data_IF_383344810053
#
_entry.id   IF_383344810053
#
_cell.length_a   1.000
_cell.length_b   1.000
_cell.length_c   1.000
_cell.angle_alpha   90.00
_cell.angle_beta   90.00
_cell.angle_gamma   90.00
#
_symmetry.space_group_name_H-M   'P 1'
#
loop_
_entity.id
_entity.type
_entity.pdbx_description
1 polymer ?
#
# COMPACT_ATOMS: atom_id res chain seq x y z
N UNK A 1 -13.12 4.25 -18.65
CA UNK A 1 -12.08 4.28 -17.06
C UNK A 1 -11.19 5.01 -17.29
N UNK A 2 -9.97 4.67 -18.30
CA UNK A 2 -9.32 6.04 -18.33
C UNK A 2 -9.50 7.58 -18.01
N UNK A 3 -10.52 7.66 -19.22
CA UNK A 3 -10.99 9.24 -19.27
C UNK A 3 -11.20 9.51 -17.57
N UNK A 4 -12.13 8.82 -16.55
CA UNK A 4 -12.77 9.12 -15.68
C UNK A 4 -11.46 9.12 -14.61
N UNK A 5 -10.60 8.44 -14.82
CA UNK A 5 -9.66 8.20 -13.63
C UNK A 5 -8.66 9.71 -14.36
N UNK A 6 -8.44 9.91 -15.19
CA UNK A 6 -7.59 11.15 -15.74
C UNK A 6 -7.42 12.22 -14.84
N UNK A 7 -8.31 13.25 -14.15
CA UNK A 7 -8.04 14.18 -13.77
C UNK A 7 -7.33 13.90 -12.43
N UNK A 8 -7.70 12.40 -11.80
CA UNK A 8 -6.90 11.93 -10.13
C UNK A 8 -5.74 11.83 -10.08
N UNK A 9 -5.51 11.20 -11.80
CA UNK A 9 -3.92 10.79 -11.89
C UNK A 9 -3.15 11.98 -12.06
N UNK A 10 -3.68 12.85 -12.60
CA UNK A 10 -3.16 14.21 -12.77
C UNK A 10 -2.96 15.40 -11.34
N UNK A 11 -4.08 15.51 -10.94
CA UNK A 11 -4.16 16.04 -9.43
C UNK A 11 -3.43 14.98 -8.53
N UNK A 12 -2.65 13.91 -8.59
CA UNK A 12 -1.71 13.04 -8.20
C UNK A 12 -0.68 13.30 -8.08
N UNK A 13 -0.38 13.46 -10.09
CA UNK A 13 1.20 14.10 -9.80
C UNK A 13 1.48 15.42 -9.71
N UNK A 14 0.28 16.42 -10.02
CA UNK A 14 0.85 17.85 -8.97
C UNK A 14 1.47 17.52 -7.39
N UNK A 15 0.49 16.57 -6.91
CA UNK A 15 1.18 16.05 -5.41
C UNK A 15 2.45 15.51 -4.87
N UNK A 16 2.75 14.80 -6.15
CA UNK A 16 3.54 13.98 -6.06
C UNK A 16 5.42 15.27 -6.84
N UNK A 17 5.20 15.92 -7.76
CA UNK A 17 6.38 16.90 -7.89
C UNK A 17 6.24 17.92 -6.62
N UNK A 18 4.78 18.60 -5.89
CA UNK A 18 5.45 18.76 -5.07
C UNK A 18 6.04 18.13 -3.86
N UNK A 19 6.17 16.76 -3.56
CA UNK A 19 6.44 15.93 -2.66
C UNK A 19 7.95 16.00 -3.05
N UNK A 20 8.74 15.94 -3.99
CA UNK A 20 10.00 15.59 -5.02
C UNK A 20 10.47 17.24 -4.84
N UNK A 21 9.75 18.16 -4.21
CA UNK A 21 10.32 19.78 -4.58
C UNK A 21 10.87 19.91 -2.40
N UNK A 22 9.79 18.93 -1.70
CA UNK A 22 10.23 18.85 -0.41
C UNK A 22 11.85 18.15 0.18
N UNK A 23 11.36 17.00 -0.86
CA UNK A 23 12.43 16.07 -1.05
C UNK A 23 13.89 16.80 -1.17
N UNK A 24 14.19 17.57 -2.40
CA UNK A 24 15.08 18.35 -2.70
C UNK A 24 15.70 19.50 -1.44
N UNK A 25 14.48 20.03 -0.99
CA UNK A 25 15.01 20.66 -0.16
C UNK A 25 15.41 20.23 1.60
N UNK A 26 15.63 18.89 1.32
CA UNK A 26 15.79 18.02 2.64
C UNK A 26 17.20 17.61 2.37
N UNK A 27 17.57 17.45 1.26
CA UNK A 27 19.18 16.45 0.88
C UNK A 27 19.86 17.45 0.28
N UNK A 28 20.88 17.76 0.42
CA UNK A 28 22.43 18.10 -0.20
C UNK A 28 22.60 17.62 -1.20
N UNK A 29 22.72 17.86 -2.13
CA UNK A 29 23.81 17.16 -3.18
C UNK A 29 23.38 16.10 -3.86
N UNK A 30 21.93 15.69 -4.06
CA UNK A 30 21.07 14.51 -4.39
C UNK A 30 19.52 15.90 -5.10
N UNK A 31 19.99 15.93 -6.52
CA UNK A 31 18.40 16.27 -6.61
C UNK A 31 17.33 15.53 -7.57
N UNK A 32 16.04 15.28 -7.18
CA UNK A 32 15.39 14.26 -7.95
C UNK A 32 14.62 15.14 -9.08
N UNK A 33 14.40 15.25 -10.32
CA UNK A 33 13.22 15.30 -11.07
C UNK A 33 11.83 13.95 -11.36
N UNK A 34 11.16 14.24 -11.34
CA UNK A 34 9.64 13.79 -11.43
C UNK A 34 9.74 13.28 -12.44
N UNK A 35 9.90 13.82 -13.73
CA UNK A 35 9.65 13.81 -15.41
C UNK A 35 10.53 12.56 -15.55
N UNK A 36 11.87 12.89 -15.05
CA UNK A 36 13.51 12.11 -15.78
C UNK A 36 13.50 11.08 -14.70
N UNK A 37 13.40 11.06 -13.05
CA UNK A 37 14.00 10.13 -12.25
C UNK A 37 12.70 9.53 -11.83
N UNK A 38 11.80 10.13 -11.74
CA UNK A 38 10.88 9.24 -10.71
C UNK A 38 9.46 8.51 -12.16
N UNK A 39 9.07 8.99 -12.64
CA UNK A 39 7.73 9.01 -13.93
C UNK A 39 8.09 7.49 -14.69
N UNK A 40 9.41 7.50 -15.23
CA UNK A 40 10.03 6.19 -15.70
C UNK A 40 9.96 5.16 -14.86
N UNK A 41 9.99 5.36 -13.60
CA UNK A 41 10.19 3.38 -12.64
C UNK A 41 8.91 3.55 -12.35
N UNK A 42 7.11 3.92 -13.02
CA UNK A 42 6.02 3.90 -12.71
C UNK A 42 5.75 3.37 -13.94
N UNK A 43 4.32 2.66 -13.82
CA UNK A 43 3.23 2.16 -15.24
C UNK A 43 2.36 3.44 -15.42
N UNK A 44 3.04 4.75 -15.03
CA UNK A 44 2.20 5.98 -15.94
C UNK A 44 1.78 6.01 -17.10
N UNK A 45 2.89 5.54 -18.38
CA UNK A 45 2.71 5.42 -19.45
C UNK A 45 1.57 4.05 -19.90
N UNK A 46 0.68 3.33 -19.05
CA UNK A 46 0.13 2.30 -19.21
C UNK A 46 -1.77 2.52 -18.14
N UNK A 47 -1.48 4.15 -17.60
CA UNK A 47 -2.41 4.41 -17.14
C UNK A 47 -2.49 4.32 -15.69
N UNK A 48 -1.04 4.03 -15.28
CA UNK A 48 -0.94 3.54 -13.91
C UNK A 48 -0.96 4.69 -12.93
N UNK A 49 -0.28 4.57 -11.30
CA UNK A 49 -0.13 5.70 -10.95
C UNK A 49 1.37 5.55 -10.08
N UNK A 50 1.57 6.78 -10.13
CA UNK A 50 2.73 7.38 -9.19
C UNK A 50 2.53 7.55 -7.69
N UNK A 51 2.89 6.37 -6.63
CA UNK A 51 3.27 6.69 -5.30
C UNK A 51 4.79 6.90 -4.93
N UNK A 52 4.14 7.11 -3.26
CA UNK A 52 5.67 7.99 -2.30
C UNK A 52 7.14 6.72 -3.06
N UNK A 53 6.30 5.09 -2.49
CA UNK A 53 7.26 4.22 -3.07
C UNK A 53 8.17 4.92 -4.37
N UNK A 54 7.29 4.95 -5.86
CA UNK A 54 8.24 5.38 -6.36
C UNK A 54 9.53 6.98 -6.31
N UNK A 55 8.91 7.21 -5.38
CA UNK A 55 9.57 8.41 -5.24
C UNK A 55 11.23 8.37 -4.33
N UNK A 56 10.50 7.42 -3.40
CA UNK A 56 11.73 6.76 -2.74
C UNK A 56 12.80 5.94 -3.59
N UNK A 57 11.90 4.74 -4.41
CA UNK A 57 13.03 3.95 -4.97
C UNK A 57 13.52 5.05 -6.22
N UNK A 58 13.45 6.35 -6.43
CA UNK A 58 14.02 7.20 -7.41
C UNK A 58 15.46 7.72 -6.36
N UNK A 59 14.75 8.04 -5.22
CA UNK A 59 16.14 8.67 -4.38
C UNK A 59 16.86 7.62 -3.98
N UNK A 60 16.76 6.49 -3.77
CA UNK A 60 17.32 5.55 -3.47
C UNK A 60 18.49 4.57 -4.65
N UNK A 61 17.70 4.75 -5.81
CA UNK A 61 19.21 4.84 -6.80
C UNK A 61 19.82 6.03 -7.12
N UNK A 62 19.79 7.53 -6.49
CA UNK A 62 20.17 8.29 -6.89
C UNK A 62 21.32 8.32 -5.49
N UNK A 63 21.03 7.94 -4.36
CA UNK A 63 22.16 7.55 -3.57
C UNK A 63 22.68 6.53 -3.56
N UNK A 64 22.30 5.32 -4.46
CA UNK A 64 23.58 4.38 -4.79
C UNK A 64 24.05 4.65 -5.58
N UNK A 65 24.12 5.33 -6.56
CA UNK A 65 24.84 6.35 -7.78
C UNK A 65 25.78 7.11 -6.90
N UNK A 66 25.45 7.87 -5.57
CA UNK A 66 26.11 8.75 -4.94
C UNK A 66 27.26 8.41 -3.60
N UNK A 67 26.53 7.14 -3.73
CA UNK A 67 27.37 7.09 -2.19
C UNK A 67 28.20 5.81 -2.36
N UNK A 68 27.32 4.52 -3.42
CA UNK A 68 27.76 3.45 -3.02
C UNK A 68 26.92 2.37 -2.33
N UNK A 69 27.68 0.88 -2.68
CA UNK A 69 26.47 0.00 -1.40
C UNK A 69 27.72 -0.19 -0.49
N UNK A 70 26.96 -0.49 0.62
CA UNK A 70 27.62 -1.27 1.79
C UNK A 70 28.01 -0.16 2.93
N UNK A 71 29.19 -0.16 3.44
CA UNK A 71 30.02 0.48 4.32
C UNK A 71 29.54 2.22 3.95
N UNK A 72 29.92 2.49 2.90
CA UNK A 72 29.64 3.52 2.34
C UNK A 72 28.50 4.05 2.28
N UNK A 73 27.27 3.38 2.12
CA UNK A 73 26.39 3.81 2.02
C UNK A 73 25.28 3.89 4.02
N UNK A 74 25.88 3.06 4.45
CA UNK A 74 25.46 3.28 6.16
C UNK A 74 26.13 4.36 6.53
N UNK A 75 27.54 4.81 5.91
CA UNK A 75 28.05 6.13 6.41
C UNK A 75 27.20 7.20 6.16
N UNK A 76 27.23 7.42 4.74
CA UNK A 76 25.85 8.50 4.18
C UNK A 76 24.90 8.41 5.07
N UNK A 77 24.24 7.73 5.34
CA UNK A 77 22.90 7.75 5.63
C UNK A 77 23.06 8.12 7.45
N UNK A 78 24.14 7.99 7.81
CA UNK A 78 24.61 8.52 8.90
C UNK A 78 24.60 10.26 8.95
N UNK A 79 25.73 10.72 7.94
CA UNK A 79 26.02 11.62 7.65
C UNK A 79 24.70 12.95 7.39
N UNK A 80 23.67 12.23 7.08
CA UNK A 80 22.42 12.59 6.57
C UNK A 80 21.72 12.56 7.72
N UNK A 81 21.84 11.87 8.93
CA UNK A 81 20.89 11.97 10.73
C UNK A 81 20.14 11.08 10.42
N UNK A 82 20.32 10.11 9.95
CA UNK A 82 19.73 8.48 9.65
C UNK A 82 20.36 7.72 10.79
N UNK A 83 19.73 7.64 11.67
CA UNK A 83 19.74 6.27 12.61
C UNK A 83 19.61 5.02 12.30
N UNK A 84 20.47 4.25 12.01
CA UNK A 84 19.90 2.94 11.27
C UNK A 84 19.77 1.61 12.71
N UNK A 85 18.65 1.12 12.73
CA UNK A 85 18.47 -0.12 13.76
C UNK A 85 19.62 -1.34 13.05
N UNK A 86 19.85 -2.33 14.04
CA UNK A 86 21.22 -3.35 13.38
C UNK A 86 20.68 -3.74 12.11
N UNK A 87 19.51 -4.27 12.31
CA UNK A 87 18.10 -5.23 11.34
C UNK A 87 18.61 -4.06 9.71
N UNK A 88 18.37 -2.97 10.13
CA UNK A 88 18.92 -1.69 8.71
C UNK A 88 20.16 -1.72 8.23
N UNK A 89 21.47 -1.94 9.28
CA UNK A 89 22.65 -1.88 8.72
C UNK A 89 23.19 -3.15 8.31
N UNK A 90 22.70 -4.49 8.92
CA UNK A 90 22.84 -5.35 8.27
C UNK A 90 22.28 -5.51 6.38
N UNK A 91 21.11 -5.29 6.36
CA UNK A 91 20.63 -4.76 5.07
C UNK A 91 20.93 -3.95 4.06
N UNK A 92 21.95 -2.81 4.84
CA UNK A 92 22.72 -2.02 4.05
C UNK A 92 24.42 -2.67 3.92
N UNK A 93 25.18 -3.38 4.08
CA UNK A 93 25.98 -4.27 4.24
C UNK A 93 26.10 -5.87 3.64
N UNK A 94 24.72 -5.88 3.15
CA UNK A 94 24.65 -7.02 2.19
C UNK A 94 24.65 -6.49 0.76
N UNK A 95 25.31 -6.57 -0.01
CA UNK A 95 25.64 -5.79 -1.00
C UNK A 95 25.15 -6.97 -2.18
N UNK A 96 25.50 -7.95 -1.80
CA UNK A 96 25.20 -9.20 -2.64
C UNK A 96 23.73 -9.42 -2.69
N UNK A 97 22.51 -8.89 -2.10
CA UNK A 97 21.12 -8.63 -1.80
C UNK A 97 20.38 -8.36 -3.57
N UNK A 98 20.15 -9.09 -4.44
CA UNK A 98 19.71 -8.47 -5.96
C UNK A 98 18.42 -7.48 -5.71
N UNK A 99 18.07 -7.03 -4.43
CA UNK A 99 16.80 -6.09 -4.05
C UNK A 99 17.60 -4.67 -3.13
N UNK A 100 18.57 -4.47 -3.34
CA UNK A 100 19.37 -3.75 -1.87
C UNK A 100 18.52 -2.21 -2.48
N UNK A 101 18.36 -1.77 -3.58
CA UNK A 101 17.54 -1.19 -3.60
C UNK A 101 16.47 -0.55 -2.90
N UNK A 102 15.49 -1.73 -3.07
CA UNK A 102 14.40 -1.86 -2.56
C UNK A 102 14.41 -1.98 -0.75
N UNK A 103 15.25 -2.36 0.13
CA UNK A 103 15.79 -2.20 1.30
C UNK A 103 16.16 -0.71 1.51
N UNK A 104 16.67 -0.47 0.83
CA UNK A 104 17.05 1.32 1.03
C UNK A 104 15.83 1.96 1.12
N UNK A 105 15.17 1.49 0.16
CA UNK A 105 13.89 2.24 -0.27
C UNK A 105 13.13 2.29 0.81
N UNK A 106 12.65 1.29 1.55
CA UNK A 106 12.35 0.82 3.12
C UNK A 106 12.65 1.82 3.74
N UNK A 107 13.88 1.94 4.05
CA UNK A 107 14.46 2.75 5.19
C UNK A 107 14.16 4.19 4.66
N UNK A 108 14.13 4.93 3.21
CA UNK A 108 13.88 6.44 3.02
C UNK A 108 12.60 6.28 3.28
N UNK A 109 11.64 5.81 3.24
CA UNK A 109 10.27 5.86 3.54
C UNK A 109 10.03 6.23 4.95
N UNK A 110 10.80 5.39 5.79
CA UNK A 110 10.04 5.73 6.99
C UNK A 110 10.90 6.51 7.41
N UNK A 111 12.03 7.33 6.99
CA UNK A 111 12.67 8.13 7.16
C UNK A 111 12.15 9.54 7.21
N UNK A 112 11.79 9.71 5.25
CA UNK A 112 11.52 11.31 4.62
C UNK A 112 9.71 11.31 4.18
N UNK A 113 8.85 9.91 4.05
CA UNK A 113 7.35 10.02 3.96
C UNK A 113 6.66 11.30 5.16
N UNK A 114 7.11 10.95 6.14
CA UNK A 114 6.50 11.78 7.27
C UNK A 114 6.85 13.22 7.32
N UNK A 115 7.88 13.65 6.74
CA UNK A 115 8.35 15.01 6.47
C UNK A 115 8.20 15.63 5.04
N UNK A 116 7.78 14.43 4.08
CA UNK A 116 7.50 15.64 2.38
C UNK A 116 6.05 15.51 2.24
N UNK A 117 5.41 14.31 3.44
CA UNK A 117 4.00 13.89 3.14
C UNK A 117 3.28 15.57 2.86
N UNK A 118 2.19 15.27 1.38
CA UNK A 118 0.84 16.15 1.43
C UNK A 118 -0.15 15.55 1.16
N UNK A 119 -0.85 15.41 2.25
CA UNK A 119 -2.68 15.21 2.27
C UNK A 119 -3.14 15.14 0.59
N UNK A 120 -3.73 14.04 0.87
CA UNK A 120 -4.30 13.41 -0.41
C UNK A 120 -5.88 13.97 -0.45
N UNK A 121 -6.39 14.86 -1.49
CA UNK A 121 -7.61 15.52 -1.30
C UNK A 121 -8.02 15.36 -2.76
N UNK A 122 -7.81 16.74 -3.72
CA UNK A 122 -8.68 16.57 -5.04
C UNK A 122 -8.31 15.16 -6.17
N UNK A 123 -7.29 14.15 -5.39
CA UNK A 123 -6.71 13.09 -6.20
C UNK A 123 -8.30 12.05 -5.34
N UNK A 124 -8.90 12.13 -4.47
CA UNK A 124 -9.39 11.16 -3.94
C UNK A 124 -11.40 11.57 -4.48
N UNK A 125 -11.44 10.64 -5.60
CA UNK A 125 -12.87 10.22 -5.69
C UNK A 125 -13.99 10.54 -4.57
N UNK A 126 -15.26 10.70 -5.18
CA UNK A 126 -16.47 10.28 -4.31
C UNK A 126 -16.78 8.63 -4.05
N UNK A 127 -16.61 8.06 -3.00
CA UNK A 127 -17.25 7.40 -2.92
C UNK A 127 -18.27 6.49 -3.13
N UNK A 128 -19.66 7.59 -3.38
CA UNK A 128 -20.66 6.54 -4.31
C UNK A 128 -20.21 7.23 -5.70
N UNK A 129 -19.51 8.02 -6.09
CA UNK A 129 -19.53 7.95 -7.91
C UNK A 129 -18.36 6.76 -8.11
N UNK A 130 -17.61 6.38 -7.47
CA UNK A 130 -16.65 5.05 -7.18
C UNK A 130 -17.89 3.80 -7.42
N UNK A 131 -18.47 3.87 -6.43
CA UNK A 131 -19.31 2.69 -6.41
C UNK A 131 -20.55 2.72 -8.12
N UNK A 132 -21.26 3.78 -8.00
CA UNK A 132 -21.31 3.76 -9.57
C UNK A 132 -20.79 3.12 -10.37
N UNK A 133 -19.35 3.91 -10.46
CA UNK A 133 -18.90 3.09 -11.80
C UNK A 133 -18.50 1.82 -11.60
N UNK A 134 -18.56 1.35 -10.89
CA UNK A 134 -18.05 -0.01 -10.26
C UNK A 134 -19.09 -1.00 -10.83
N UNK A 135 -21.06 -0.85 -10.72
CA UNK A 135 -21.81 -1.03 -11.25
C UNK A 135 -22.15 -0.89 -12.04
N UNK A 136 -21.46 0.06 -13.24
CA UNK A 136 -21.25 0.60 -14.48
C UNK A 136 -20.89 -0.42 -15.12
N UNK A 137 -19.90 -0.57 -14.48
CA UNK A 137 -18.39 -1.98 -15.38
C UNK A 137 -18.28 -3.56 -14.83
N UNK A 138 -19.49 -3.82 -13.90
CA UNK A 138 -19.61 -4.68 -13.00
C UNK A 138 -18.36 -5.33 -12.61
N UNK A 139 -17.79 -4.09 -11.73
CA UNK A 139 -16.91 -4.56 -11.13
C UNK A 139 -16.61 -4.58 -9.39
N UNK A 140 -16.30 -5.42 -9.13
CA UNK A 140 -16.78 -5.49 -7.33
C UNK A 140 -16.05 -4.87 -6.54
N UNK A 141 -16.52 -3.17 -5.63
CA UNK A 141 -16.11 -2.69 -5.29
C UNK A 141 -15.58 -3.35 -3.56
N UNK A 142 -14.67 -3.39 -3.29
CA UNK A 142 -14.38 -3.90 -1.69
C UNK A 142 -13.67 -2.54 -0.64
N UNK A 143 -14.73 -2.48 0.10
CA UNK A 143 -13.82 -1.99 1.56
C UNK A 143 -13.04 -2.85 2.38
N UNK A 144 -11.48 -1.94 2.36
CA UNK A 144 -10.13 -2.59 2.53
C UNK A 144 -10.35 -2.49 3.93
N UNK A 145 -10.70 -3.37 4.89
CA UNK A 145 -10.79 -2.96 6.12
C UNK A 145 -8.77 -3.57 6.85
N UNK A 146 -8.78 -2.31 7.51
CA UNK A 146 -7.28 -2.47 8.36
C UNK A 146 -7.04 -3.01 9.41
N UNK A 147 -8.04 -2.48 10.73
CA UNK A 147 -7.77 -3.22 11.79
C UNK A 147 -6.82 -2.20 12.02
N UNK A 148 -6.68 -1.99 13.98
CA UNK A 148 -6.22 -1.29 14.94
C UNK A 148 -4.86 -2.12 14.69
N UNK A 149 -3.39 -1.16 14.78
CA UNK A 149 -2.09 -1.95 15.02
C UNK A 149 -1.64 -1.73 16.63
N UNK A 150 -1.89 -2.44 17.32
CA UNK A 150 -0.92 -2.23 18.36
C UNK A 150 0.31 -2.32 18.90
N UNK A 151 0.73 -3.55 18.06
CA UNK A 151 1.98 -3.75 17.73
C UNK A 151 2.45 -4.27 16.24
N UNK A 152 3.40 -3.98 15.59
CA UNK A 152 4.08 -4.84 14.96
C UNK A 152 4.38 -6.04 14.46
N UNK A 153 3.51 -7.00 13.69
CA UNK A 153 3.87 -8.29 13.41
C UNK A 153 4.85 -8.47 12.75
N UNK A 154 5.78 -7.63 12.57
CA UNK A 154 7.52 -7.04 11.70
C UNK A 154 7.94 -6.28 12.47
N UNK A 155 7.40 -5.66 13.35
CA UNK A 155 8.66 -4.81 13.62
C UNK A 155 8.90 -3.34 13.42
N UNK A 156 8.35 -3.15 12.47
CA UNK A 156 8.48 -2.26 11.11
C UNK A 156 7.39 -1.19 11.58
N UNK A 157 6.26 -1.11 11.89
CA UNK A 157 5.18 -0.65 12.03
C UNK A 157 5.23 -0.31 13.49
N UNK A 158 4.64 1.61 13.72
CA UNK A 158 4.61 2.04 15.14
C UNK A 158 2.67 1.57 15.27
N UNK A 159 2.33 1.45 17.03
CA UNK A 159 1.20 1.38 16.94
C UNK A 159 0.04 2.21 16.24
N UNK A 160 -0.93 2.35 15.56
CA UNK A 160 -1.90 2.84 14.52
C UNK A 160 -3.27 2.75 14.72
N UNK A 161 -4.34 3.63 15.07
CA UNK A 161 -5.47 3.67 15.19
C UNK A 161 -5.60 3.47 14.28
N UNK A 162 -7.44 3.01 13.66
CA UNK A 162 -7.74 2.67 12.06
C UNK A 162 -9.15 2.69 12.56
N UNK A 163 -10.17 1.63 12.15
CA UNK A 163 -11.59 1.94 12.14
C UNK A 163 -12.09 1.21 13.69
N UNK A 164 -11.64 0.17 14.14
CA UNK A 164 -11.89 -1.07 14.92
C UNK A 164 -12.59 0.03 15.97
N UNK A 165 -12.46 1.07 16.49
CA UNK A 165 -13.50 1.79 17.89
C UNK A 165 -14.80 1.88 16.84
N UNK A 166 -15.64 2.26 15.47
CA UNK A 166 -16.52 2.57 14.92
C UNK A 166 -16.62 1.73 13.66
N UNK A 167 -16.26 0.62 13.88
CA UNK A 167 -16.14 -0.72 12.82
C UNK A 167 -17.82 -0.56 12.48
N UNK A 168 -18.97 -0.90 13.51
CA UNK A 168 -20.05 -0.94 13.15
C UNK A 168 -20.53 0.54 12.20
N UNK A 169 -20.53 1.60 12.27
CA UNK A 169 -20.80 3.09 11.74
C UNK A 169 -19.93 3.06 10.23
N UNK A 170 -18.60 2.10 10.48
CA UNK A 170 -18.28 1.83 8.98
C UNK A 170 -18.99 0.94 7.83
N UNK A 171 -19.69 -0.34 8.68
CA UNK A 171 -20.23 -1.16 7.83
C UNK A 171 -21.52 -0.83 7.59
N UNK A 172 -22.13 0.48 8.39
CA UNK A 172 -23.18 1.19 7.93
C UNK A 172 -23.06 1.87 6.74
N UNK A 173 -22.02 2.69 7.05
CA UNK A 173 -21.56 3.67 5.81
C UNK A 173 -21.11 2.85 4.35
N UNK A 174 -20.34 1.71 4.33
CA UNK A 174 -20.29 1.13 3.04
C UNK A 174 -21.31 0.44 2.50
N UNK A 175 -22.61 -0.03 2.87
CA UNK A 175 -23.71 -0.67 2.65
C UNK A 175 -24.16 0.56 2.23
N UNK A 176 -24.29 1.58 2.61
CA UNK A 176 -25.44 2.71 2.19
C UNK A 176 -24.59 3.69 1.01
N UNK A 177 -23.36 3.18 0.74
CA UNK A 177 -22.85 3.81 -0.23
C UNK A 177 -22.73 2.31 -1.58
N UNK A 178 -23.33 1.69 -1.48
CA UNK A 178 -23.45 0.26 -1.93
C UNK A 178 -22.15 -0.56 -2.61
N UNK A 179 -21.70 -0.44 -1.52
CA UNK A 179 -20.38 -1.41 -1.52
C UNK A 179 -20.39 -2.93 -0.97
N UNK A 180 -20.37 -3.48 -1.76
CA UNK A 180 -21.24 -5.25 -1.13
C UNK A 180 -19.99 -5.90 -0.79
N UNK A 181 -18.57 -5.49 -0.23
CA UNK A 181 -18.15 -6.92 -0.27
C UNK A 181 -16.74 -5.77 0.59
N UNK A 182 -16.17 -7.25 1.38
CA UNK A 182 -15.22 -6.52 2.21
C UNK A 182 -13.66 -7.38 2.01
N UNK A 183 -12.26 -6.68 2.12
CA UNK A 183 -11.28 -7.18 2.29
C UNK A 183 -10.43 -6.96 3.45
N UNK A 184 -10.04 -8.39 3.78
CA UNK A 184 -9.15 -8.23 4.73
C UNK A 184 -7.36 -8.77 5.19
N UNK A 185 -6.81 -8.94 5.80
CA UNK A 185 -5.48 -9.77 6.05
C UNK A 185 -5.45 -10.77 7.06
N UNK A 186 -5.35 -11.96 7.13
CA UNK A 186 -5.30 -12.94 8.08
C UNK A 186 -3.53 -12.86 8.75
N UNK A 187 -2.77 -12.39 7.86
CA UNK A 187 -1.45 -11.76 8.37
C UNK A 187 -1.24 -10.52 9.33
N UNK A 188 -2.11 -9.77 9.32
CA UNK A 188 -2.36 -8.71 9.78
C UNK A 188 -2.84 -8.10 11.18
N UNK A 189 -4.45 -9.18 10.79
CA UNK A 189 -5.54 -8.56 12.01
C UNK A 189 -5.27 -9.88 12.92
N UNK A 190 -5.36 -9.42 14.20
CA UNK A 190 -5.51 -9.99 15.30
C UNK A 190 -6.89 -11.23 15.26
N UNK A 191 -7.05 -12.48 15.79
CA UNK A 191 -8.16 -13.22 15.63
C UNK A 191 -9.06 -12.57 16.13
N UNK A 192 -9.21 -12.09 17.19
CA UNK A 192 -10.77 -10.84 17.90
C UNK A 192 -11.23 -9.82 16.94
N UNK A 193 -10.06 -9.51 16.42
CA UNK A 193 -10.60 -8.18 14.98
C UNK A 193 -11.30 -8.55 13.64
N UNK A 194 -10.62 -10.46 13.28
CA UNK A 194 -11.24 -11.00 11.70
C UNK A 194 -12.38 -11.56 12.82
N UNK A 195 -12.88 -12.08 13.78
CA UNK A 195 -14.01 -12.60 14.34
C UNK A 195 -15.03 -11.65 14.33
N UNK A 196 -14.67 -10.27 14.66
CA UNK A 196 -15.94 -9.67 15.03
C UNK A 196 -15.94 -8.89 13.28
N UNK A 197 -14.93 -8.84 12.75
CA UNK A 197 -15.57 -8.01 11.49
C UNK A 197 -15.97 -9.36 10.11
N UNK A 198 -15.80 -10.32 10.45
CA UNK A 198 -16.60 -11.53 9.59
C UNK A 198 -18.19 -11.88 10.17
N UNK A 199 -18.36 -11.69 11.55
CA UNK A 199 -19.58 -11.36 11.95
C UNK A 199 -20.27 -10.50 11.16
N UNK A 200 -19.79 -9.29 11.35
CA UNK A 200 -20.72 -8.23 10.69
C UNK A 200 -20.55 -8.35 9.37
N UNK A 201 -19.69 -8.73 8.61
CA UNK A 201 -20.15 -9.09 7.40
C UNK A 201 -21.18 -10.28 6.95
N UNK A 202 -21.35 -11.08 7.77
CA UNK A 202 -22.71 -12.21 7.70
C UNK A 202 -23.60 -11.47 8.00
N UNK A 203 -23.90 -10.79 9.25
CA UNK A 203 -24.86 -10.59 9.66
C UNK A 203 -25.38 -9.26 8.54
N UNK A 204 -24.50 -8.72 7.62
CA UNK A 204 -25.13 -7.67 6.57
C UNK A 204 -24.73 -8.10 4.95
N UNK A 205 -24.70 -9.56 4.84
CA UNK A 205 -24.21 -9.99 4.19
C UNK A 205 -23.07 -9.49 2.19
N UNK A 206 -22.55 -9.26 3.25
CA UNK A 206 -20.79 -8.68 2.66
C UNK A 206 -20.18 -9.59 2.23
N UNK A 207 -20.07 -9.57 1.04
CA UNK A 207 -19.10 -10.88 0.49
C UNK A 207 -17.26 -10.41 0.80
N UNK A 208 -16.53 -11.38 1.39
CA UNK A 208 -15.45 -11.10 1.86
C UNK A 208 -14.45 -12.11 0.98
N UNK A 209 -13.17 -11.08 1.11
CA UNK A 209 -11.99 -11.44 -0.19
C UNK A 209 -11.09 -11.26 0.98
N UNK A 210 -9.94 -11.99 0.42
CA UNK A 210 -8.60 -12.01 1.22
C UNK A 210 -7.64 -10.30 0.67
N UNK A 211 -7.49 -9.79 1.23
CA UNK A 211 -6.14 -8.68 1.08
C UNK A 211 -5.18 -8.98 1.75
N UNK A 212 -4.18 -9.84 1.02
CA UNK A 212 -3.15 -9.80 1.90
C UNK A 212 -1.96 -8.82 0.98
N UNK A 213 -1.24 -8.46 1.61
CA UNK A 213 -0.41 -7.57 1.01
C UNK A 213 0.73 -7.78 0.86
N UNK A 214 1.48 -8.38 -0.14
CA UNK A 214 2.56 -8.78 -0.64
C UNK A 214 3.20 -7.31 -1.12
N UNK A 215 4.43 -6.48 -0.66
CA UNK A 215 4.82 -5.69 -0.74
C UNK A 215 6.54 -4.97 -0.79
N UNK A 216 7.15 -6.49 -0.51
CA UNK A 216 8.36 -6.25 0.03
C UNK A 216 8.83 -7.56 -1.02
N UNK A 217 9.98 -8.12 -1.88
CA UNK A 217 10.55 -9.37 -2.03
C UNK A 217 11.18 -9.97 -1.01
N UNK A 218 11.02 -9.21 0.58
CA UNK A 218 11.47 -10.40 1.58
C UNK A 218 10.43 -10.93 2.35
N UNK A 219 9.04 -10.84 1.53
CA UNK A 219 7.85 -11.46 1.98
C UNK A 219 7.50 -12.55 1.43
N UNK A 220 7.03 -13.73 1.85
CA UNK A 220 6.67 -14.51 1.38
C UNK A 220 5.33 -14.82 0.54
N UNK A 221 5.57 -15.55 -0.80
CA UNK A 221 4.08 -15.63 -1.08
C UNK A 221 3.50 -16.48 -0.62
N UNK A 222 3.99 -17.05 0.11
CA UNK A 222 2.90 -18.71 0.75
C UNK A 222 2.70 -18.13 1.96
N UNK A 223 1.17 -17.71 2.07
CA UNK A 223 0.78 -17.24 3.14
C UNK A 223 -0.25 -18.08 4.06
N UNK A 224 0.91 -18.78 4.88
CA UNK A 224 0.67 -20.00 5.52
C UNK A 224 -0.67 -19.85 6.73
N UNK A 225 -1.23 -18.37 7.26
CA UNK A 225 -2.27 -18.31 7.74
C UNK A 225 -3.62 -18.75 7.06
N UNK A 226 -3.32 -18.72 6.04
CA UNK A 226 -4.77 -19.20 5.25
C UNK A 226 -4.88 -20.66 5.32
N UNK A 227 -3.89 -21.46 5.90
CA UNK A 227 -4.06 -23.18 5.85
C UNK A 227 -4.77 -23.13 7.24
N UNK A 228 -5.22 -22.09 8.00
CA UNK A 228 -6.16 -22.25 9.09
C UNK A 228 -7.26 -22.46 8.10
N UNK A 229 -8.43 -23.48 8.75
CA UNK A 229 -10.02 -23.53 8.47
C UNK A 229 -10.65 -22.45 8.72
N UNK A 230 -10.26 -21.44 9.71
CA UNK A 230 -11.20 -20.26 9.67
C UNK A 230 -11.50 -19.55 8.75
N UNK A 231 -10.28 -19.26 7.33
CA UNK A 231 -10.12 -18.59 6.18
C UNK A 231 -10.76 -19.79 5.20
N UNK A 232 -10.80 -20.66 5.07
CA UNK A 232 -11.94 -21.63 4.22
C UNK A 232 -12.27 -20.71 3.13
N UNK A 233 -13.19 -19.87 3.65
CA UNK A 233 -14.15 -18.81 3.27
C UNK A 233 -13.27 -18.08 1.90
N UNK A 234 -12.41 -17.58 2.38
CA UNK A 234 -11.85 -16.41 1.41
C UNK A 234 -10.74 -17.16 0.02
N UNK A 235 -10.71 -18.28 0.42
CA UNK A 235 -10.21 -19.17 -0.81
C UNK A 235 -11.45 -19.57 -1.67
N UNK A 236 -12.88 -20.11 -1.28
CA UNK A 236 -14.00 -20.28 -1.88
C UNK A 236 -14.28 -18.82 -2.73
N UNK A 237 -13.93 -17.57 -2.07
CA UNK A 237 -14.30 -16.47 -2.61
C UNK A 237 -13.52 -16.24 -3.58
N UNK A 238 -12.36 -16.05 -3.57
CA UNK A 238 -11.16 -16.57 -4.64
C UNK A 238 -11.29 -17.12 -5.89
N UNK A 239 -12.25 -18.32 -6.11
CA UNK A 239 -12.86 -19.11 -6.93
C UNK A 239 -14.13 -18.33 -7.26
N UNK A 240 -14.62 -17.98 -6.92
CA UNK A 240 -16.56 -17.44 -7.05
C UNK A 240 -15.58 -16.10 -7.85
N UNK A 241 -14.76 -15.52 -7.68
CA UNK A 241 -14.10 -13.87 -8.53
C UNK A 241 -13.47 -14.54 -9.48
N UNK A 242 -13.11 -15.44 -9.64
CA UNK A 242 -12.41 -16.16 -11.17
C UNK A 242 -13.74 -16.99 -11.72
N UNK A 243 -14.28 -17.70 -11.22
CA UNK A 243 -15.80 -17.76 -12.38
C UNK A 243 -16.85 -16.40 -12.49
N UNK A 244 -17.10 -15.40 -12.05
CA UNK A 244 -17.32 -14.14 -12.29
C UNK A 244 -16.60 -13.87 -13.48
N UNK A 245 -15.39 -13.41 -13.24
CA UNK A 245 -14.77 -13.08 -14.59
C UNK A 245 -14.72 -14.07 -15.86
N UNK A 246 -14.76 -15.09 -15.54
CA UNK A 246 -14.87 -15.99 -17.07
C UNK A 246 -15.94 -16.06 -17.45
N UNK A 247 -17.23 -16.27 -16.71
CA UNK A 247 -18.77 -16.89 -17.06
C UNK A 247 -19.49 -15.70 -17.52
N UNK A 248 -19.50 -14.14 -16.10
CA UNK A 248 -20.25 -12.95 -15.72
C UNK A 248 -21.40 -13.56 -15.10
N UNK A 249 -21.35 -14.93 -13.68
CA UNK A 249 -22.12 -15.19 -13.03
C UNK A 249 -21.83 -14.68 -11.63
N UNK A 250 -23.23 -14.04 -11.09
CA UNK A 250 -23.43 -13.56 -9.91
C UNK A 250 -22.06 -13.78 -8.43
N UNK A 251 -21.52 -13.00 -8.05
CA UNK A 251 -20.56 -12.85 -6.96
C UNK A 251 -21.42 -12.90 -5.78
N UNK A 252 -22.50 -12.45 -5.81
CA UNK A 252 -23.64 -12.51 -4.17
C UNK A 252 -24.88 -13.00 -4.36
#
# INVERSE_FOLDING_TARGET
>A
LNAWFAPYRAARGRRNRAMVEKINALLDGIALDYDRDVLPLSEAKEDGGVTERHLMYALAKKMVVKAGKGQPMVDYLASIGLNLSEKQKNQMLDTAYPFYDYDLLGILKSAFVPKIYIDATEECPNVRDVAKLCNDIDALLCYAYLGDVTASVTGDKKAQKFEDDYLDDVIACIKDCGIRAVTYMPTRNTPEQLERLRRLCGENGLFQVSGEDINSPRQSFVIKAMENPLFANLIDATWKLIEHEKTGSAIC
#
